data_IF_545098964359
#
_entry.id   IF_545098964359
#
_cell.length_a   1.000
_cell.length_b   1.000
_cell.length_c   1.000
_cell.angle_alpha   90.00
_cell.angle_beta   90.00
_cell.angle_gamma   90.00
#
_symmetry.space_group_name_H-M   'P 1'
#
loop_
_entity.id
_entity.type
_entity.pdbx_description
1 polymer ?
#
# COMPACT_ATOMS: atom_id res chain seq x y z
N UNK A 1 17.21 -49.05 13.98
CA UNK A 1 15.73 -49.04 13.26
C UNK A 1 14.53 -48.95 14.06
N UNK A 2 13.55 -48.05 12.85
CA UNK A 2 12.83 -47.63 13.05
C UNK A 2 11.13 -47.27 14.43
N UNK A 3 10.80 -46.14 14.78
CA UNK A 3 9.85 -46.06 15.90
C UNK A 3 9.05 -45.43 14.81
N UNK A 4 8.12 -45.81 14.48
CA UNK A 4 7.30 -45.40 13.06
C UNK A 4 5.88 -44.68 14.65
N UNK A 5 5.39 -43.64 14.58
CA UNK A 5 3.90 -43.50 14.99
C UNK A 5 3.16 -43.20 14.09
N UNK A 6 1.98 -43.93 13.97
CA UNK A 6 1.17 -43.69 13.28
C UNK A 6 0.14 -42.27 14.08
N UNK A 7 0.34 -41.32 12.96
CA UNK A 7 -0.91 -39.95 13.46
C UNK A 7 -1.90 -40.30 12.22
N UNK A 8 -2.86 -40.41 12.95
CA UNK A 8 -4.17 -40.64 12.24
C UNK A 8 -4.72 -39.50 11.26
N UNK A 9 -4.82 -39.47 10.33
CA UNK A 9 -5.06 -37.90 9.92
C UNK A 9 -6.57 -37.58 9.69
N UNK A 10 -6.88 -37.18 10.42
CA UNK A 10 -8.68 -36.88 10.42
C UNK A 10 -8.68 -35.42 8.99
N UNK A 11 -8.64 -36.25 8.32
CA UNK A 11 -8.99 -34.84 7.03
C UNK A 11 -10.80 -35.06 6.55
N UNK A 12 -10.59 -33.55 7.71
CA UNK A 12 -12.30 -32.97 7.41
C UNK A 12 -12.02 -32.22 6.59
N UNK A 13 -12.30 -32.79 5.38
CA UNK A 13 -12.77 -31.71 4.32
C UNK A 13 -14.23 -31.34 4.02
N UNK A 14 -14.10 -29.98 5.05
CA UNK A 14 -15.35 -28.85 4.53
C UNK A 14 -15.27 -28.62 3.36
N UNK A 15 -16.04 -28.90 2.35
CA UNK A 15 -16.58 -28.86 1.33
C UNK A 15 -17.45 -27.44 1.19
N UNK A 16 -16.59 -26.07 0.82
CA UNK A 16 -17.21 -24.67 0.87
C UNK A 16 -17.97 -24.17 -0.67
N UNK A 17 -18.66 -24.76 -0.51
CA UNK A 17 -19.94 -24.22 -1.45
C UNK A 17 -19.93 -23.31 -2.50
N UNK A 18 -18.35 -23.11 -3.67
CA UNK A 18 -18.00 -22.28 -4.69
C UNK A 18 -19.00 -22.15 -5.60
N UNK A 19 -20.15 -21.28 -5.50
CA UNK A 19 -21.07 -20.99 -6.39
C UNK A 19 -20.51 -20.50 -7.18
N UNK A 20 -20.30 -20.63 -8.49
CA UNK A 20 -19.51 -19.88 -9.67
C UNK A 20 -20.53 -18.64 -10.14
N UNK A 21 -19.61 -17.77 -9.61
CA UNK A 21 -20.59 -16.06 -10.11
C UNK A 21 -21.00 -15.55 -11.34
N UNK A 22 -22.69 -15.65 -11.41
CA UNK A 22 -22.75 -15.20 -13.00
C UNK A 22 -22.32 -14.02 -13.48
N UNK A 23 -21.44 -13.95 -14.59
CA UNK A 23 -21.28 -12.40 -15.07
C UNK A 23 -21.83 -11.56 -15.00
N UNK A 24 -21.16 -10.22 -13.89
CA UNK A 24 -21.91 -8.99 -13.46
C UNK A 24 -22.79 -9.03 -12.28
N UNK A 25 -22.32 -9.80 -11.61
CA UNK A 25 -22.50 -9.73 -9.73
C UNK A 25 -21.48 -8.40 -9.23
N UNK A 26 -21.70 -7.40 -8.40
CA UNK A 26 -21.24 -6.09 -8.12
C UNK A 26 -19.94 -6.53 -7.61
N UNK A 27 -19.70 -7.19 -5.97
CA UNK A 27 -18.97 -7.73 -5.74
C UNK A 27 -18.94 -9.39 -5.05
N UNK A 28 -17.94 -9.86 -4.85
CA UNK A 28 -17.93 -11.27 -4.33
C UNK A 28 -17.62 -11.18 -3.08
N UNK A 29 -18.14 -11.50 -1.81
CA UNK A 29 -17.62 -11.56 -0.42
C UNK A 29 -17.26 -13.12 -0.11
N UNK A 30 -16.17 -13.28 0.35
CA UNK A 30 -15.70 -14.42 0.59
C UNK A 30 -14.81 -14.34 2.45
N UNK A 31 -15.56 -15.19 3.41
CA UNK A 31 -14.55 -15.19 4.81
C UNK A 31 -13.62 -16.71 4.39
N UNK A 32 -12.30 -16.27 4.42
CA UNK A 32 -11.23 -17.04 4.77
C UNK A 32 -10.99 -17.82 6.01
N UNK A 33 -10.33 -19.12 5.88
CA UNK A 33 -10.02 -20.02 6.71
C UNK A 33 -8.91 -19.70 7.81
N UNK A 34 -8.43 -18.25 6.95
CA UNK A 34 -7.17 -17.47 8.04
C UNK A 34 -7.72 -15.96 8.94
N UNK A 35 -9.21 -16.11 9.16
CA UNK A 35 -9.35 -14.89 9.08
C UNK A 35 -9.73 -13.51 8.67
N UNK A 36 -9.16 -13.77 7.38
CA UNK A 36 -9.85 -12.44 5.93
C UNK A 36 -10.89 -12.40 6.12
N UNK A 37 -11.48 -11.47 5.88
CA UNK A 37 -13.26 -11.51 4.95
C UNK A 37 -12.85 -10.19 4.02
N UNK A 38 -12.89 -10.78 2.23
CA UNK A 38 -12.29 -10.32 1.15
C UNK A 38 -13.78 -9.91 0.37
N UNK A 39 -14.08 -8.84 0.10
CA UNK A 39 -14.83 -7.80 -1.10
C UNK A 39 -14.10 -7.77 -2.26
N UNK A 40 -14.17 -9.04 -2.88
CA UNK A 40 -13.67 -8.63 -4.44
C UNK A 40 -14.29 -7.99 -5.48
N UNK A 41 -14.02 -6.75 -5.90
CA UNK A 41 -15.06 -6.08 -7.17
C UNK A 41 -14.24 -6.97 -8.39
N UNK A 42 -15.17 -6.97 -9.01
CA UNK A 42 -14.69 -7.51 -10.49
C UNK A 42 -14.21 -6.56 -11.49
N UNK A 43 -12.90 -7.12 -12.27
CA UNK A 43 -12.54 -5.62 -13.41
C UNK A 43 -14.21 -5.76 -14.07
N UNK A 44 -14.87 -6.50 -15.05
CA UNK A 44 -16.14 -6.58 -15.68
C UNK A 44 -17.01 -5.73 -14.74
N UNK A 45 -17.35 -5.46 -14.00
CA UNK A 45 -18.32 -4.76 -13.21
C UNK A 45 -17.71 -3.81 -13.53
N UNK A 46 -16.29 -3.22 -12.56
CA UNK A 46 -16.03 -1.96 -12.76
C UNK A 46 -15.71 -1.38 -14.03
N UNK A 47 -15.64 -2.08 -14.91
CA UNK A 47 -15.72 -1.17 -16.35
C UNK A 47 -16.83 -0.67 -16.94
N UNK A 48 -18.32 -1.19 -16.55
CA UNK A 48 -19.43 -1.04 -16.73
C UNK A 48 -19.76 0.24 -15.89
N UNK A 49 -18.36 0.79 -14.60
CA UNK A 49 -18.87 1.70 -13.66
C UNK A 49 -17.67 3.14 -14.55
N UNK A 50 -17.14 2.85 -15.18
CA UNK A 50 -16.32 3.92 -15.82
C UNK A 50 -17.67 5.10 -16.24
N UNK A 51 -17.20 6.34 -15.74
CA UNK A 51 -17.63 7.64 -16.54
C UNK A 51 -16.87 8.62 -16.38
N UNK A 52 -17.10 9.88 -16.46
CA UNK A 52 -16.17 11.29 -16.37
C UNK A 52 -16.02 11.92 -15.29
N UNK A 53 -15.00 12.22 -14.61
CA UNK A 53 -15.03 13.07 -13.53
C UNK A 53 -13.78 14.65 -14.29
N UNK A 54 -14.34 15.85 -13.88
CA UNK A 54 -13.68 17.04 -15.00
C UNK A 54 -13.08 16.56 -16.11
N UNK A 55 -13.71 16.20 -17.15
CA UNK A 55 -13.81 15.37 -18.44
C UNK A 55 -12.65 14.38 -18.35
N UNK A 56 -12.24 13.68 -17.65
CA UNK A 56 -11.28 12.91 -17.53
C UNK A 56 -11.60 11.36 -17.05
N UNK A 57 -11.61 10.56 -17.66
CA UNK A 57 -12.03 8.75 -17.17
C UNK A 57 -12.16 8.65 -16.05
N UNK A 58 -12.86 7.94 -15.62
CA UNK A 58 -13.10 7.54 -13.78
C UNK A 58 -13.74 6.30 -13.46
N UNK A 59 -13.40 5.78 -12.82
CA UNK A 59 -14.18 4.69 -12.07
C UNK A 59 -15.21 4.95 -11.15
N UNK A 60 -16.31 5.14 -11.26
CA UNK A 60 -17.69 5.33 -9.52
C UNK A 60 -17.80 4.48 -8.98
N UNK A 61 -16.93 4.20 -7.98
CA UNK A 61 -17.39 3.24 -6.58
C UNK A 61 -18.64 3.24 -6.45
N UNK A 62 -19.33 2.05 -5.45
CA UNK A 62 -20.30 1.66 -4.86
C UNK A 62 -20.81 2.74 -3.90
N UNK A 63 -19.78 3.49 -3.20
CA UNK A 63 -19.88 4.48 -1.67
C UNK A 63 -19.96 5.88 -2.88
N UNK A 64 -19.62 5.95 -4.02
CA UNK A 64 -19.66 7.31 -4.99
C UNK A 64 -18.37 7.92 -4.79
N UNK A 65 -17.56 7.02 -4.63
CA UNK A 65 -16.08 7.83 -4.87
C UNK A 65 -15.55 7.68 -6.15
N UNK A 66 -14.71 8.17 -6.78
CA UNK A 66 -13.84 8.12 -7.99
C UNK A 66 -12.58 7.84 -7.93
N UNK A 67 -12.42 6.95 -8.99
CA UNK A 67 -11.19 6.64 -9.35
C UNK A 67 -10.65 6.88 -11.08
N UNK A 68 -9.88 7.63 -10.83
CA UNK A 68 -9.05 8.71 -11.94
C UNK A 68 -8.11 7.39 -12.74
N UNK A 69 -8.48 7.18 -13.81
CA UNK A 69 -8.12 5.74 -14.41
C UNK A 69 -7.72 6.60 -16.26
N UNK A 70 -6.79 5.56 -16.75
CA UNK A 70 -6.27 5.66 -18.48
C UNK A 70 -6.78 5.09 -18.98
N UNK A 71 -8.19 4.99 -20.03
CA UNK A 71 -8.47 3.80 -20.57
C UNK A 71 -7.61 3.79 -21.35
N UNK A 72 -6.79 4.35 -22.36
CA UNK A 72 -5.80 4.52 -23.90
C UNK A 72 -4.54 3.59 -23.45
N UNK A 73 -4.14 2.53 -24.25
CA UNK A 73 -3.04 1.86 -23.53
C UNK A 73 -2.27 3.36 -24.64
N UNK A 74 -2.69 3.71 -25.01
CA UNK A 74 -1.43 4.92 -26.10
C UNK A 74 -1.11 6.15 -25.11
N UNK A 75 -1.71 6.20 -23.79
CA UNK A 75 -1.78 7.47 -23.41
C UNK A 75 0.10 7.55 -22.99
N UNK A 76 0.72 8.42 -22.95
CA UNK A 76 1.50 9.01 -23.18
C UNK A 76 2.29 8.57 -21.51
N UNK A 77 1.78 8.42 -20.54
CA UNK A 77 1.54 8.04 -19.24
C UNK A 77 2.01 6.46 -19.27
N UNK A 78 1.72 6.11 -19.89
CA UNK A 78 1.83 4.46 -19.87
C UNK A 78 3.23 4.12 -20.82
N UNK A 79 4.59 3.64 -20.68
CA UNK A 79 5.43 3.91 -21.20
C UNK A 79 6.23 2.26 -21.63
N UNK A 80 5.24 1.72 -20.95
CA UNK A 80 5.30 -0.05 -21.18
C UNK A 80 4.38 -0.34 -22.01
N UNK A 81 3.51 -0.31 -23.19
CA UNK A 81 2.73 -0.77 -24.27
C UNK A 81 2.43 -2.31 -24.22
N UNK A 82 3.39 -3.20 -23.38
CA UNK A 82 3.20 -4.60 -24.05
C UNK A 82 2.67 -5.30 -25.30
N UNK A 83 1.18 -5.70 -24.85
CA UNK A 83 0.92 -6.32 -26.12
C UNK A 83 -0.18 -5.59 -27.01
N UNK A 84 -0.19 -4.38 -26.29
CA UNK A 84 -1.45 -3.33 -26.78
C UNK A 84 -3.07 -3.75 -25.81
N UNK A 85 -3.04 -4.32 -24.88
CA UNK A 85 -4.01 -4.26 -23.97
C UNK A 85 -3.82 -4.04 -22.67
N UNK A 86 -4.69 -3.86 -21.80
CA UNK A 86 -4.50 -3.67 -20.40
C UNK A 86 -5.19 -5.49 -19.63
N UNK A 87 -4.41 -5.83 -19.16
CA UNK A 87 -4.79 -7.45 -18.59
C UNK A 87 -4.71 -6.85 -17.06
N UNK A 88 -6.30 -7.34 -16.89
CA UNK A 88 -6.28 -7.05 -15.15
C UNK A 88 -6.45 -8.21 -14.44
N UNK A 89 -6.01 -8.08 -13.16
CA UNK A 89 -5.97 -9.03 -11.87
C UNK A 89 -7.25 -9.99 -12.07
N UNK A 90 -7.48 -11.37 -12.11
CA UNK A 90 -8.86 -12.09 -11.65
C UNK A 90 -9.46 -12.37 -10.31
N UNK A 91 -10.22 -12.75 -9.81
CA UNK A 91 -10.77 -12.77 -8.95
C UNK A 91 -10.58 -14.30 -8.22
N UNK A 92 -9.95 -15.32 -9.08
CA UNK A 92 -9.07 -16.64 -8.83
C UNK A 92 -7.64 -16.25 -8.20
N UNK A 93 -7.37 -15.44 -9.01
CA UNK A 93 -5.42 -15.00 -8.56
C UNK A 93 -5.62 -14.39 -7.20
N UNK A 94 -6.25 -13.33 -7.22
CA UNK A 94 -6.55 -12.63 -5.82
C UNK A 94 -6.56 -13.43 -4.61
N UNK A 95 -7.89 -14.28 -5.05
CA UNK A 95 -8.42 -15.04 -3.74
C UNK A 95 -7.66 -16.24 -3.53
N UNK A 96 -6.82 -16.74 -4.39
CA UNK A 96 -5.90 -17.80 -4.34
C UNK A 96 -4.51 -17.47 -3.23
N UNK A 97 -4.14 -16.17 -3.61
CA UNK A 97 -2.85 -15.65 -3.32
C UNK A 97 -3.70 -15.55 -1.39
N UNK A 98 -4.18 -14.81 -1.39
CA UNK A 98 -4.86 -14.59 0.10
C UNK A 98 -5.43 -15.91 0.83
N UNK A 99 -5.66 -16.97 0.08
CA UNK A 99 -6.05 -18.48 0.72
C UNK A 99 -4.69 -18.85 1.44
N UNK A 100 -3.86 -18.83 0.44
CA UNK A 100 -2.55 -19.23 0.72
C UNK A 100 -1.79 -19.02 1.60
N UNK A 101 -2.00 -17.68 2.85
CA UNK A 101 -1.73 -17.29 3.80
C UNK A 101 -1.10 -18.01 4.81
N UNK A 102 0.05 -18.20 5.41
CA UNK A 102 0.01 -19.18 6.92
C UNK A 102 -0.06 -18.18 7.71
N UNK A 103 -0.47 -18.75 9.08
CA UNK A 103 -1.11 -18.58 10.35
C UNK A 103 -2.45 -17.53 10.23
N UNK A 104 -2.96 -18.51 11.44
CA UNK A 104 -4.63 -18.10 11.52
C UNK A 104 -4.82 -16.82 11.88
N UNK A 105 -5.98 -16.11 12.03
CA UNK A 105 -6.31 -14.90 12.89
C UNK A 105 -5.95 -13.83 12.59
N UNK A 106 -5.94 -13.12 11.39
CA UNK A 106 -5.35 -11.75 11.11
C UNK A 106 -6.74 -10.74 11.49
N UNK A 107 -8.27 -11.36 10.88
CA UNK A 107 -9.24 -10.39 11.49
C UNK A 107 -9.17 -9.06 10.60
N UNK A 108 -8.88 -8.98 9.70
CA UNK A 108 -8.92 -8.11 8.55
C UNK A 108 -10.10 -8.09 7.54
N UNK A 109 -10.88 -7.08 7.46
CA UNK A 109 -11.71 -7.02 6.63
C UNK A 109 -10.91 -6.33 5.16
N UNK A 110 -11.41 -6.42 3.89
CA UNK A 110 -10.52 -5.98 2.85
C UNK A 110 -11.59 -6.04 1.74
N UNK A 111 -11.41 -5.13 0.86
CA UNK A 111 -12.20 -5.00 -0.12
C UNK A 111 -10.79 -4.64 -1.13
N UNK A 112 -10.53 -5.66 -2.47
CA UNK A 112 -10.10 -5.90 -3.70
C UNK A 112 -10.91 -5.10 -4.84
N UNK A 113 -10.29 -4.13 -5.36
CA UNK A 113 -10.78 -4.04 -6.56
C UNK A 113 -9.43 -4.26 -7.81
N UNK A 114 -10.01 -5.18 -8.23
CA UNK A 114 -9.93 -6.06 -9.34
C UNK A 114 -9.78 -4.97 -11.29
N UNK A 115 -9.09 -4.05 -11.13
CA UNK A 115 -9.23 -2.86 -11.94
C UNK A 115 -8.92 -2.88 -13.21
N UNK A 116 -9.87 -2.97 -14.70
CA UNK A 116 -9.79 -2.90 -15.47
C UNK A 116 -8.44 -1.84 -16.25
N UNK A 117 -8.67 -0.91 -15.68
CA UNK A 117 -7.46 0.33 -16.20
C UNK A 117 -6.60 1.04 -15.08
N UNK A 118 -5.30 1.30 -15.44
CA UNK A 118 -4.58 1.57 -14.09
C UNK A 118 -5.15 2.94 -13.82
N UNK A 119 -4.19 3.58 -12.57
CA UNK A 119 -5.17 4.49 -12.01
C UNK A 119 -4.07 6.21 -12.78
N UNK A 120 -4.92 7.30 -13.16
CA UNK A 120 -4.23 8.23 -13.41
C UNK A 120 -3.36 8.50 -12.21
N UNK A 121 -2.13 8.78 -12.41
CA UNK A 121 -0.77 9.20 -11.55
C UNK A 121 -0.25 7.95 -10.69
N UNK A 122 -0.85 6.77 -10.42
CA UNK A 122 -1.03 5.80 -9.50
C UNK A 122 -1.01 4.42 -10.39
N UNK A 123 0.01 4.20 -11.11
CA UNK A 123 0.00 3.16 -12.68
C UNK A 123 0.24 1.22 -11.72
N UNK A 124 0.55 1.87 -10.97
CA UNK A 124 1.09 0.59 -10.05
C UNK A 124 -0.37 0.00 -9.19
N UNK A 125 -0.44 -1.43 -8.53
CA UNK A 125 -0.90 -1.69 -7.35
C UNK A 125 -0.77 -1.27 -6.12
N UNK A 126 -1.59 -0.71 -5.48
CA UNK A 126 -1.74 0.09 -4.30
C UNK A 126 -2.94 -0.13 -3.30
N UNK A 127 -2.56 0.34 -1.75
CA UNK A 127 -3.28 0.28 -1.00
C UNK A 127 -4.06 1.75 -0.45
N UNK A 128 -5.18 1.41 0.25
CA UNK A 128 -5.73 2.92 0.54
C UNK A 128 -6.64 2.26 2.09
N UNK A 129 -6.31 2.51 3.00
CA UNK A 129 -6.84 1.68 4.13
C UNK A 129 -6.67 0.43 4.34
N UNK A 130 -8.32 -0.25 3.70
CA UNK A 130 -8.53 -1.68 3.62
C UNK A 130 -8.41 -2.07 1.97
N UNK A 131 -8.59 -0.92 1.68
CA UNK A 131 -8.88 -0.94 -0.30
C UNK A 131 -7.51 -1.21 -0.56
N UNK A 132 -7.42 -2.25 -1.61
CA UNK A 132 -6.49 -2.81 -2.35
C UNK A 132 -7.24 -3.05 -3.82
N UNK A 133 -6.55 -1.76 -4.03
CA UNK A 133 -6.55 -1.89 -5.94
C UNK A 133 -5.25 -2.40 -6.58
N UNK A 134 -5.80 -3.53 -7.15
CA UNK A 134 -4.73 -3.98 -8.23
C UNK A 134 -5.31 -3.82 -9.62
N UNK A 135 -4.15 -2.77 -10.18
CA UNK A 135 -3.83 -1.95 -11.83
C UNK A 135 -3.55 -3.26 -12.59
N UNK A 136 -4.18 -3.05 -13.82
CA UNK A 136 -3.83 -4.14 -14.52
C UNK A 136 -2.55 -4.36 -15.20
N UNK A 137 -1.83 -5.27 -15.96
CA UNK A 137 -0.94 -5.25 -16.34
C UNK A 137 -0.97 -5.15 -18.04
N UNK A 138 0.04 -4.97 -18.60
CA UNK A 138 0.01 -4.97 -20.46
C UNK A 138 0.68 -6.24 -20.68
N UNK A 139 0.61 -7.41 -19.92
CA UNK A 139 0.81 -8.86 -20.85
C UNK A 139 -0.12 -9.24 -19.56
N UNK A 140 -0.22 -10.98 -19.82
CA UNK A 140 -0.51 -11.85 -19.14
C UNK A 140 -0.35 -11.86 -17.73
N UNK A 141 -0.73 -12.43 -16.47
CA UNK A 141 -0.38 -12.29 -14.98
C UNK A 141 -0.16 -13.62 -14.51
N UNK A 142 1.35 -13.65 -14.31
CA UNK A 142 1.52 -15.01 -14.35
C UNK A 142 1.30 -14.87 -13.08
N UNK A 143 0.68 -16.17 -11.90
CA UNK A 143 -0.19 -16.75 -10.67
C UNK A 143 1.11 -15.80 -9.96
N UNK A 144 2.31 -16.82 -9.60
CA UNK A 144 3.22 -15.88 -8.88
C UNK A 144 3.34 -14.79 -8.50
N UNK A 145 3.39 -13.90 -9.97
CA UNK A 145 3.37 -12.56 -9.71
C UNK A 145 2.03 -11.91 -9.18
N UNK A 146 1.16 -12.34 -9.39
CA UNK A 146 -0.66 -12.41 -8.79
C UNK A 146 -0.37 -12.50 -7.28
N UNK A 147 0.17 -13.46 -6.61
CA UNK A 147 0.27 -13.68 -5.45
C UNK A 147 1.50 -12.66 -4.62
N UNK A 148 2.87 -12.68 -5.63
CA UNK A 148 3.74 -11.67 -4.95
C UNK A 148 2.83 -10.24 -4.55
N UNK A 149 2.16 -9.80 -5.54
CA UNK A 149 2.08 -8.21 -5.68
C UNK A 149 0.17 -8.15 -4.68
N UNK A 150 -0.33 -9.21 -4.81
CA UNK A 150 -1.39 -9.43 -3.73
C UNK A 150 -1.14 -9.62 -2.00
N UNK A 151 -0.20 -10.10 -1.87
CA UNK A 151 0.42 -10.60 -0.80
C UNK A 151 0.91 -9.32 -0.11
N UNK A 152 1.89 -8.43 -0.70
CA UNK A 152 2.25 -7.09 -0.45
C UNK A 152 1.67 -6.43 -0.41
N UNK A 153 0.48 -6.06 -1.10
CA UNK A 153 -0.86 -5.19 -1.08
C UNK A 153 -1.64 -5.12 0.60
N UNK A 154 -1.35 -6.72 0.83
CA UNK A 154 -2.11 -6.89 2.00
C UNK A 154 -1.28 -6.27 3.47
N UNK A 155 0.41 -6.53 3.18
CA UNK A 155 0.99 -6.10 4.09
C UNK A 155 1.11 -4.65 4.91
N UNK A 156 0.44 -3.87 3.48
CA UNK A 156 0.52 -2.20 3.88
C UNK A 156 -0.97 -2.48 4.18
N UNK A 157 -2.21 -3.12 4.10
CA UNK A 157 -3.48 -3.07 4.83
C UNK A 157 -3.24 -3.32 6.85
N UNK A 158 -2.53 -4.49 6.41
CA UNK A 158 -2.09 -4.94 7.59
C UNK A 158 -1.19 -3.91 8.33
N UNK A 159 -0.77 -3.10 7.82
CA UNK A 159 0.07 -1.95 8.35
C UNK A 159 -1.08 -0.97 9.07
N UNK A 160 -1.54 -0.35 8.30
CA UNK A 160 -2.85 0.57 8.31
C UNK A 160 -3.80 0.36 9.15
N UNK A 161 -3.68 -0.82 9.53
CA UNK A 161 -5.17 -1.59 10.96
C UNK A 161 -4.54 -1.69 11.96
N UNK A 162 -2.85 -2.19 12.09
CA UNK A 162 -2.50 -2.59 13.11
C UNK A 162 -0.88 -1.63 13.27
N UNK A 163 -0.46 -1.06 12.87
CA UNK A 163 0.91 -0.57 12.97
C UNK A 163 0.75 0.91 12.50
N UNK A 164 -0.38 1.84 12.49
CA UNK A 164 -0.33 2.96 11.97
C UNK A 164 0.93 3.50 12.22
N UNK A 165 1.12 4.43 11.21
CA UNK A 165 3.10 5.02 11.48
C UNK A 165 2.44 6.16 12.55
N UNK A 166 3.28 6.47 13.71
CA UNK A 166 3.48 7.01 15.03
C UNK A 166 2.90 6.17 16.58
N UNK A 167 2.23 5.10 15.77
CA UNK A 167 2.01 4.18 17.20
C UNK A 167 3.30 3.44 17.34
N UNK A 168 3.02 3.06 18.18
CA UNK A 168 4.04 1.98 19.65
C UNK A 168 3.92 1.09 18.90
N UNK A 169 3.42 0.18 18.54
CA UNK A 169 3.43 -0.85 17.01
C UNK A 169 4.15 -0.55 16.32
N UNK A 170 4.00 0.77 15.99
CA UNK A 170 5.12 1.20 14.57
C UNK A 170 6.29 1.55 14.76
N UNK A 171 6.45 1.55 16.31
CA UNK A 171 8.10 2.01 16.96
C UNK A 171 9.19 1.02 17.15
N UNK A 172 7.76 -0.28 17.54
CA UNK A 172 8.61 -1.86 17.89
C UNK A 172 9.30 -1.99 16.30
N UNK A 173 8.21 -2.36 15.67
CA UNK A 173 8.15 -3.04 14.50
C UNK A 173 10.11 -2.43 14.06
N UNK A 174 9.92 -0.65 13.70
CA UNK A 174 11.05 -0.40 13.00
C UNK A 174 12.38 -0.79 13.70
N UNK A 175 12.06 -0.99 15.36
CA UNK A 175 13.53 -1.33 16.27
C UNK A 175 13.98 -2.69 16.14
N UNK A 176 12.61 -3.38 16.45
CA UNK A 176 13.19 -5.19 15.98
C UNK A 176 14.18 -5.19 14.53
N UNK A 177 13.48 -4.60 13.15
CA UNK A 177 13.75 -4.71 11.72
C UNK A 177 15.34 -3.98 11.87
N UNK A 178 15.57 -2.99 12.40
CA UNK A 178 16.74 -2.24 12.47
C UNK A 178 16.67 -0.62 11.74
N UNK A 179 15.77 -0.50 11.23
CA UNK A 179 15.19 0.74 10.26
C UNK A 179 15.61 1.78 10.99
N UNK A 180 15.61 1.75 12.08
CA UNK A 180 15.36 3.24 13.21
C UNK A 180 17.29 3.15 13.25
N UNK A 181 18.24 2.45 13.43
CA UNK A 181 19.30 2.73 13.65
C UNK A 181 20.33 2.84 12.17
N UNK A 182 20.59 4.49 11.77
CA UNK A 182 21.22 4.73 11.11
C UNK A 182 22.90 4.69 10.66
N UNK A 183 23.41 3.08 11.70
CA UNK A 183 24.90 2.54 11.72
C UNK A 183 24.05 1.51 10.82
N UNK A 184 22.96 0.89 10.38
CA UNK A 184 22.36 -0.41 10.21
C UNK A 184 22.32 -0.03 8.81
N UNK A 185 21.18 1.40 8.96
CA UNK A 185 20.22 1.60 7.37
C UNK A 185 20.21 2.65 7.48
N UNK A 186 21.13 2.88 6.31
CA UNK A 186 21.48 4.33 6.00
C UNK A 186 21.02 4.98 5.07
N UNK A 187 20.68 6.08 4.70
CA UNK A 187 20.03 7.29 3.80
C UNK A 187 19.95 6.85 2.48
N UNK A 188 20.86 5.97 1.77
CA UNK A 188 20.52 5.62 0.53
C UNK A 188 20.26 3.70 0.73
N UNK A 189 19.85 3.37 1.66
CA UNK A 189 19.36 2.02 1.53
C UNK A 189 18.09 2.07 0.88
N UNK A 190 18.02 1.12 0.06
CA UNK A 190 16.47 0.70 -0.97
C UNK A 190 15.37 0.95 0.41
N UNK A 191 14.67 1.92 0.14
CA UNK A 191 13.53 2.38 1.25
C UNK A 191 13.47 2.80 2.37
N UNK A 192 14.72 3.41 1.95
CA UNK A 192 15.04 4.18 3.37
C UNK A 192 14.03 5.13 3.76
N UNK A 193 13.59 5.82 2.72
CA UNK A 193 12.70 6.85 2.95
C UNK A 193 10.86 6.14 2.63
N UNK A 194 10.91 4.54 2.51
CA UNK A 194 9.29 4.11 2.54
C UNK A 194 9.75 3.36 3.59
N UNK A 195 9.83 3.01 4.65
CA UNK A 195 10.03 2.29 5.32
C UNK A 195 8.80 1.03 5.50
N UNK A 196 7.55 1.66 5.16
CA UNK A 196 6.26 1.18 5.29
C UNK A 196 6.15 0.40 3.95
N UNK A 197 7.27 0.01 2.68
CA UNK A 197 7.68 -0.96 1.75
C UNK A 197 8.42 -2.59 2.44
N UNK A 198 9.26 -1.98 3.62
CA UNK A 198 9.95 -2.77 4.41
C UNK A 198 8.80 -3.92 4.71
N UNK A 199 7.92 -2.93 5.43
CA UNK A 199 7.07 -3.98 6.26
C UNK A 199 6.03 -4.57 5.45
N UNK A 200 5.22 -4.15 4.55
CA UNK A 200 4.65 -5.14 3.68
C UNK A 200 5.78 -5.97 2.65
N UNK A 201 6.67 -6.17 2.23
CA UNK A 201 7.91 -7.16 1.48
C UNK A 201 7.55 -8.17 3.58
N UNK A 202 8.14 -7.33 4.47
CA UNK A 202 8.33 -8.54 5.36
C UNK A 202 6.94 -9.70 5.94
N UNK A 203 5.92 -8.72 5.77
CA UNK A 203 4.48 -9.54 5.73
C UNK A 203 4.32 -10.52 4.60
N UNK A 204 4.75 -9.97 3.33
CA UNK A 204 4.69 -11.19 1.77
C UNK A 204 5.30 -12.48 2.65
N UNK A 205 6.99 -12.02 2.90
CA UNK A 205 7.98 -13.11 3.29
C UNK A 205 7.84 -14.03 4.33
N UNK A 206 6.81 -13.37 5.55
CA UNK A 206 6.41 -14.09 6.55
C UNK A 206 4.97 -14.95 6.45
N UNK A 207 4.34 -14.28 5.50
CA UNK A 207 2.88 -14.56 5.99
C UNK A 207 2.63 -15.13 4.92
N UNK A 208 3.20 -15.21 3.36
CA UNK A 208 2.75 -15.44 1.63
C UNK A 208 2.62 -16.60 1.74
N UNK A 209 1.80 -17.45 0.65
CA UNK A 209 1.97 -18.69 0.02
C UNK A 209 3.28 -19.30 -0.75
N UNK A 210 3.63 -20.39 -1.16
CA UNK A 210 5.29 -20.55 -1.54
C UNK A 210 4.76 -19.79 -2.74
N UNK A 211 4.20 -19.24 -3.63
CA UNK A 211 4.02 -18.32 -4.76
C UNK A 211 4.59 -17.25 -4.71
N UNK A 212 4.17 -16.86 -3.20
CA UNK A 212 4.23 -15.28 -2.88
C UNK A 212 5.74 -15.16 -2.47
N UNK A 213 7.15 -16.07 -2.52
CA UNK A 213 8.04 -16.02 -2.20
C UNK A 213 8.94 -16.41 -2.95
N UNK A 214 8.74 -16.47 -4.42
CA UNK A 214 9.42 -17.82 -5.03
C UNK A 214 10.64 -17.39 -5.19
N UNK A 215 10.87 -15.54 -5.39
CA UNK A 215 12.51 -15.29 -5.56
C UNK A 215 13.13 -15.50 -3.99
N UNK A 216 12.63 -15.74 -3.25
CA UNK A 216 13.57 -15.34 -2.00
C UNK A 216 14.15 -13.99 -1.79
N UNK A 217 13.78 -13.13 -2.45
CA UNK A 217 14.49 -11.28 -2.29
C UNK A 217 13.65 -10.78 -1.58
N UNK A 218 14.02 -9.84 -0.52
CA UNK A 218 13.53 -8.73 -0.12
C UNK A 218 14.20 -7.62 -0.88
N UNK A 219 13.37 -6.57 -1.58
CA UNK A 219 14.11 -5.51 -2.14
C UNK A 219 15.04 -4.82 -1.58
N UNK A 220 15.45 -4.70 -0.43
CA UNK A 220 16.32 -4.40 0.32
C UNK A 220 17.06 -5.44 1.21
N UNK A 221 18.03 -5.45 0.28
CA UNK A 221 19.38 -6.58 0.27
C UNK A 221 20.33 -6.43 1.24
N UNK A 222 19.88 -5.11 1.96
CA UNK A 222 20.92 -4.85 2.93
C UNK A 222 20.08 -5.05 4.67
N UNK A 223 19.28 -5.14 4.60
CA UNK A 223 19.07 -5.66 5.62
C UNK A 223 18.55 -7.08 6.02
N UNK A 224 18.76 -8.06 7.25
CA UNK A 224 18.16 -9.26 7.33
C UNK A 224 17.31 -9.92 6.93
N UNK A 225 17.13 -11.17 6.38
CA UNK A 225 15.59 -12.05 5.42
C UNK A 225 14.89 -11.76 6.81
N UNK A 226 13.28 -11.51 6.85
CA UNK A 226 12.92 -11.40 8.15
C UNK A 226 12.27 -12.58 8.60
N UNK A 227 12.51 -13.21 8.18
CA UNK A 227 12.40 -14.81 8.98
C UNK A 227 13.42 -15.18 9.57
N UNK A 228 14.84 -14.78 9.43
CA UNK A 228 16.03 -14.49 10.45
C UNK A 228 16.19 -13.65 11.37
N UNK A 229 15.18 -12.49 11.68
CA UNK A 229 15.15 -11.59 13.02
C UNK A 229 14.25 -12.59 13.76
N UNK A 230 15.15 -12.30 15.03
CA UNK A 230 14.41 -13.33 16.10
C UNK A 230 12.92 -12.46 16.42
N UNK A 231 11.81 -12.51 16.80
CA UNK A 231 10.59 -12.68 17.41
C UNK A 231 10.28 -11.95 16.56
N UNK A 232 10.58 -11.29 14.88
CA UNK A 232 9.65 -10.73 14.04
C UNK A 232 8.27 -11.55 13.99
N UNK A 233 8.45 -12.40 13.76
CA UNK A 233 6.78 -13.26 12.99
C UNK A 233 5.78 -13.15 14.65
N UNK A 234 6.58 -13.64 15.07
CA UNK A 234 5.86 -13.53 16.95
C UNK A 234 5.21 -12.07 16.95
N UNK A 235 6.01 -11.05 16.81
CA UNK A 235 5.58 -9.55 17.04
C UNK A 235 4.16 -9.52 16.28
N UNK A 236 4.09 -9.35 14.75
CA UNK A 236 3.23 -9.65 13.92
C UNK A 236 2.24 -10.26 14.20
N UNK A 237 2.07 -11.70 14.21
CA UNK A 237 1.01 -12.09 15.14
C UNK A 237 0.38 -11.67 16.51
N UNK A 238 1.39 -11.08 17.30
CA UNK A 238 1.22 -10.20 18.39
C UNK A 238 -0.37 -9.36 18.46
N UNK A 239 0.23 -8.37 17.68
CA UNK A 239 -0.33 -6.80 17.20
C UNK A 239 -1.92 -7.28 16.43
N UNK A 240 -1.90 -8.21 15.84
CA UNK A 240 -2.98 -8.64 14.85
C UNK A 240 -3.86 -9.38 16.09
N UNK A 241 -3.71 -9.51 17.32
CA UNK A 241 -4.60 -10.80 18.11
C UNK A 241 -4.67 -9.23 19.29
N UNK A 242 -3.85 -8.54 19.46
CA UNK A 242 -3.69 -7.54 20.65
C UNK A 242 -4.47 -6.11 20.56
N UNK A 243 -4.71 -5.96 19.30
CA UNK A 243 -4.87 -4.24 18.83
C UNK A 243 -6.42 -3.96 19.03
N UNK A 244 -7.20 -3.85 20.32
CA UNK A 244 -8.16 -3.11 19.47
C UNK A 244 -7.75 -1.54 19.14
N UNK A 245 -8.68 -1.40 17.83
CA UNK A 245 -8.37 -0.88 16.48
C UNK A 245 -9.00 0.82 17.79
N UNK A 246 -7.83 1.97 17.51
CA UNK A 246 -7.95 3.41 17.38
C UNK A 246 -8.59 3.46 15.92
N UNK A 247 -9.53 3.92 15.95
CA UNK A 247 -9.89 4.47 14.04
C UNK A 247 -9.97 5.13 13.55
N UNK A 248 -8.34 6.01 13.99
CA UNK A 248 -7.46 7.00 13.42
C UNK A 248 -7.05 6.98 11.81
N UNK A 249 -7.90 7.43 10.58
CA UNK A 249 -7.28 7.19 9.33
C UNK A 249 -5.84 7.45 9.14
N UNK A 250 -4.70 6.36 8.56
CA UNK A 250 -3.69 7.00 8.63
C UNK A 250 -3.30 6.90 7.13
N UNK A 251 -2.84 8.59 6.80
CA UNK A 251 -2.36 8.76 5.47
C UNK A 251 -0.71 8.43 5.19
N UNK A 252 -0.32 8.01 4.27
CA UNK A 252 1.39 7.88 3.41
C UNK A 252 1.87 8.94 2.85
N UNK A 253 3.19 9.71 2.94
CA UNK A 253 3.70 10.85 2.09
C UNK A 253 4.93 10.55 2.17
N UNK A 254 5.39 10.26 0.52
CA UNK A 254 6.61 10.79 0.70
C UNK A 254 7.18 11.79 -0.63
N UNK A 255 8.38 12.01 -1.25
CA UNK A 255 9.35 13.27 -1.76
C UNK A 255 10.05 12.30 -2.83
N UNK A 256 9.58 12.83 -3.98
CA UNK A 256 10.31 12.72 -4.87
C UNK A 256 11.02 13.89 -5.99
N UNK A 257 11.85 14.41 -6.54
CA UNK A 257 13.48 13.58 -6.23
C UNK A 257 13.75 13.90 -4.46
N UNK A 258 14.61 12.81 -3.87
CA UNK A 258 15.00 13.42 -2.57
C UNK A 258 16.46 12.43 -2.21
N UNK A 259 17.15 13.00 -2.47
CA UNK A 259 17.95 14.63 -2.31
C UNK A 259 18.00 15.34 -3.62
N UNK A 260 17.14 17.00 -3.57
CA UNK A 260 16.49 17.45 -4.65
C UNK A 260 17.21 18.98 -4.82
N UNK A 261 17.26 19.59 -5.76
CA UNK A 261 17.60 20.59 -6.32
C UNK A 261 17.15 21.02 -7.61
N UNK A 262 16.22 22.70 -7.42
CA UNK A 262 15.92 22.76 -6.41
C UNK A 262 14.62 22.29 -5.65
N UNK A 263 13.89 21.75 -6.85
CA UNK A 263 12.29 21.52 -6.50
C UNK A 263 11.88 19.79 -6.00
N UNK A 264 10.87 19.11 -5.39
CA UNK A 264 10.27 18.51 -5.41
C UNK A 264 9.24 18.24 -5.22
N UNK A 265 8.74 16.99 -5.36
CA UNK A 265 7.20 16.26 -5.19
C UNK A 265 7.39 15.88 -3.99
N UNK A 266 6.54 16.32 -3.37
CA UNK A 266 5.60 15.76 -2.03
C UNK A 266 4.22 14.97 -2.35
N UNK A 267 4.17 13.85 -2.63
CA UNK A 267 3.23 13.05 -2.91
C UNK A 267 2.77 12.17 -1.70
N UNK A 268 1.12 12.44 -1.51
CA UNK A 268 0.41 12.07 -0.31
C UNK A 268 -1.00 11.12 -0.78
N UNK A 269 -0.80 10.06 -0.33
CA UNK A 269 -1.93 9.06 -0.12
C UNK A 269 -2.45 8.92 0.70
N UNK A 270 -3.62 9.11 0.59
CA UNK A 270 -4.69 9.17 1.68
C UNK A 270 -5.97 8.01 1.57
N UNK A 271 -6.37 7.50 2.80
CA UNK A 271 -7.49 6.25 3.70
C UNK A 271 -8.53 7.09 2.50
N UNK A 272 -9.57 6.36 1.76
CA UNK A 272 -10.48 6.71 1.20
C UNK A 272 -11.34 7.71 1.99
N UNK A 273 -11.07 7.33 3.36
CA UNK A 273 -12.74 7.79 4.35
C UNK A 273 -11.54 9.73 4.22
N UNK A 274 -10.85 9.78 3.73
CA UNK A 274 -10.33 11.12 3.93
C UNK A 274 -10.43 12.01 2.47
N UNK A 275 -10.81 10.97 1.62
CA UNK A 275 -10.26 11.46 -0.20
C UNK A 275 -11.90 11.82 -0.75
N UNK A 276 -12.79 12.38 0.20
CA UNK A 276 -13.92 12.39 0.13
C UNK A 276 -13.83 14.69 -0.22
N UNK A 277 -12.85 14.99 -0.35
CA UNK A 277 -12.55 16.24 -0.25
C UNK A 277 -13.05 17.31 1.12
N UNK A 278 -13.80 16.04 1.74
CA UNK A 278 -13.97 17.47 3.33
C UNK A 278 -12.88 17.59 3.97
N UNK A 279 -11.99 16.65 4.05
CA UNK A 279 -11.10 16.54 4.95
C UNK A 279 -10.03 18.09 4.69
N UNK A 280 -9.95 18.81 5.79
CA UNK A 280 -8.73 19.77 5.75
C UNK A 280 -7.37 19.45 5.47
N UNK A 281 -7.12 19.94 4.30
CA UNK A 281 -5.31 19.97 4.41
C UNK A 281 -4.49 20.57 4.08
N UNK A 282 -3.43 20.49 5.05
CA UNK A 282 -2.02 21.15 5.02
C UNK A 282 -0.76 20.56 4.93
N UNK A 283 -0.18 21.45 4.04
CA UNK A 283 1.17 20.67 3.57
C UNK A 283 2.29 21.88 4.33
N UNK A 284 3.43 21.53 5.53
CA UNK A 284 4.00 22.65 5.84
C UNK A 284 5.20 22.46 6.07
N UNK A 285 5.83 23.34 5.44
CA UNK A 285 7.81 23.04 5.82
C UNK A 285 7.87 23.35 7.07
N UNK A 286 9.09 22.58 7.66
CA UNK A 286 9.88 23.17 8.64
C UNK A 286 11.29 23.08 8.50
N UNK A 287 12.21 23.55 9.02
CA UNK A 287 13.59 23.72 8.86
C UNK A 287 13.58 22.42 10.28
N UNK A 288 14.92 21.62 10.92
CA UNK A 288 15.47 21.06 11.43
C UNK A 288 15.18 21.54 13.01
N UNK A 289 14.95 23.08 13.23
CA UNK A 289 14.58 23.29 14.49
C UNK A 289 13.09 23.52 14.69
N UNK A 290 12.28 23.29 14.16
CA UNK A 290 10.49 23.56 13.67
C UNK A 290 10.55 24.77 13.49
N UNK A 291 11.18 25.61 13.05
CA UNK A 291 10.69 26.72 12.84
C UNK A 291 9.96 26.62 11.25
N UNK A 292 8.82 27.24 10.90
CA UNK A 292 8.15 27.15 9.89
C UNK A 292 8.83 27.92 8.71
N UNK A 293 9.24 27.62 7.40
CA UNK A 293 9.87 27.98 6.43
C UNK A 293 8.60 28.43 5.70
N UNK A 294 7.39 27.16 5.09
CA UNK A 294 6.58 27.80 4.04
C UNK A 294 5.28 27.06 4.60
N UNK A 295 4.30 27.50 4.32
CA UNK A 295 3.14 26.92 4.20
C UNK A 295 2.82 26.33 2.77
N UNK A 296 2.81 25.36 2.49
CA UNK A 296 3.04 25.11 0.93
C UNK A 296 1.71 24.48 0.28
N UNK A 297 0.63 23.94 1.08
CA UNK A 297 -0.43 23.94 0.50
C UNK A 297 -1.79 24.27 1.70
N UNK A 298 -2.89 24.54 1.77
CA UNK A 298 -3.95 24.88 2.64
C UNK A 298 -5.05 24.43 1.66
N UNK A 299 -5.83 23.64 1.73
CA UNK A 299 -7.31 23.27 1.69
C UNK A 299 -7.67 22.07 1.56
N UNK A 300 -8.34 21.59 0.22
CA UNK A 300 -9.08 19.73 0.31
C UNK A 300 -8.57 19.43 -0.58
N UNK A 301 -7.88 18.25 -0.45
CA UNK A 301 -8.08 17.48 -1.99
C UNK A 301 -8.80 16.07 -1.74
N UNK A 302 -9.37 15.63 -3.13
CA UNK A 302 -10.04 14.42 -3.01
C UNK A 302 -9.18 13.56 -3.66
N UNK A 303 -8.68 12.21 -2.96
CA UNK A 303 -7.90 11.31 -3.23
C UNK A 303 -6.32 11.95 -3.31
N UNK A 304 -5.44 10.77 -3.58
CA UNK A 304 -4.18 11.06 -3.44
C UNK A 304 -3.72 12.71 -4.14
N UNK A 305 -2.71 13.36 -4.06
CA UNK A 305 -2.36 14.33 -4.41
C UNK A 305 -0.65 14.86 -4.17
N UNK A 306 -0.66 15.65 -5.09
CA UNK A 306 0.67 16.20 -5.32
C UNK A 306 0.99 17.87 -4.75
N UNK A 307 1.87 17.85 -4.16
CA UNK A 307 2.14 19.34 -4.08
C UNK A 307 3.78 19.59 -3.94
N UNK A 308 4.22 20.28 -5.11
CA UNK A 308 5.58 20.74 -5.30
C UNK A 308 6.86 22.01 -4.41
N UNK A 309 7.52 21.46 -4.02
CA UNK A 309 8.56 22.71 -3.18
C UNK A 309 9.63 22.85 -3.69
N UNK A 310 9.67 24.32 -4.24
CA UNK A 310 10.83 24.68 -4.87
C UNK A 310 12.00 25.05 -4.33
N UNK A 311 12.16 24.80 -2.61
CA UNK A 311 13.28 24.97 -2.11
C UNK A 311 13.53 26.73 -1.97
N UNK A 312 12.18 27.33 -1.41
CA UNK A 312 12.09 28.42 -1.06
C UNK A 312 11.53 28.96 0.13
N UNK A 313 11.42 29.72 0.93
CA UNK A 313 10.77 30.39 2.04
C UNK A 313 9.68 30.84 1.90
N UNK A 314 8.59 31.88 2.56
CA UNK A 314 7.56 32.53 2.33
C UNK A 314 7.68 33.63 1.77
N UNK A 315 8.82 34.31 1.66
CA UNK A 315 9.10 36.15 0.78
C UNK A 315 9.47 35.58 -0.44
N UNK A 316 10.06 33.87 -0.71
CA UNK A 316 10.21 33.52 -1.89
C UNK A 316 11.92 33.48 -2.25
N UNK A 317 12.40 33.92 -0.77
CA UNK A 317 14.04 33.22 -0.64
C UNK A 317 14.26 32.19 -1.31
N UNK A 318 15.38 31.77 -2.31
CA UNK A 318 15.88 30.56 -1.72
C UNK A 318 17.14 29.82 -0.37
N UNK A 319 16.04 28.94 0.60
CA UNK A 319 16.50 28.60 1.90
C UNK A 319 18.09 27.78 1.47
N UNK A 320 18.85 27.37 2.53
CA UNK A 320 20.23 26.74 2.56
C UNK A 320 19.93 25.14 2.54
N UNK A 321 20.81 24.92 1.48
CA UNK A 321 21.18 23.73 1.27
C UNK A 321 20.90 22.53 2.90
N UNK A 322 19.99 21.94 3.52
CA UNK A 322 20.07 21.50 4.80
C UNK A 322 18.85 20.21 4.73
N UNK A 323 18.55 19.90 5.84
CA UNK A 323 17.47 18.76 5.90
C UNK A 323 16.42 19.96 6.24
N UNK A 324 15.05 19.28 5.78
CA UNK A 324 13.79 20.16 6.33
C UNK A 324 12.69 18.73 6.35
N UNK A 325 11.49 19.63 7.32
CA UNK A 325 10.57 18.66 6.98
C UNK A 325 9.07 18.73 6.92
N UNK A 326 8.07 18.73 5.55
CA UNK A 326 7.77 18.67 5.43
C UNK A 326 6.01 18.31 6.34
N UNK A 327 5.13 18.90 7.17
CA UNK A 327 4.11 18.31 7.84
C UNK A 327 3.27 18.25 6.80
N UNK A 328 2.57 16.79 6.73
CA UNK A 328 1.13 16.83 6.04
C UNK A 328 0.29 16.13 7.13
N UNK A 329 -1.14 17.25 7.22
CA UNK A 329 -2.26 16.94 7.59
C UNK A 329 -2.93 16.87 6.75
N UNK A 330 -4.18 15.80 6.90
CA UNK A 330 -5.71 15.55 5.86
C UNK A 330 -6.40 15.35 7.19
N UNK A 331 -7.16 16.13 7.63
CA UNK A 331 -8.52 16.01 8.91
C UNK A 331 -7.45 15.80 10.13
N UNK A 332 -7.39 14.68 10.42
CA UNK A 332 -7.10 14.28 12.27
C UNK A 332 -5.17 13.49 11.86
N UNK A 333 -5.50 12.74 10.50
CA UNK A 333 -4.17 12.20 10.43
C UNK A 333 -3.40 13.15 9.85
N UNK A 334 -1.98 12.86 10.25
CA UNK A 334 -0.59 13.65 10.15
C UNK A 334 0.95 12.28 9.34
N UNK A 335 1.46 12.94 8.80
CA UNK A 335 2.61 12.32 8.31
C UNK A 335 3.30 13.20 8.10
N UNK A 336 4.70 13.03 8.65
CA UNK A 336 6.03 13.91 8.13
C UNK A 336 6.95 12.88 7.03
N UNK A 337 7.08 14.41 6.09
CA UNK A 337 8.58 13.95 5.16
C UNK A 337 9.37 14.34 5.38
N UNK A 338 10.48 13.79 5.15
CA UNK A 338 12.22 14.51 5.61
C UNK A 338 12.31 14.64 4.00
N UNK A 339 13.09 15.80 3.45
CA UNK A 339 13.00 16.61 2.54
C UNK A 339 15.13 17.18 2.68
N UNK A 340 15.85 16.78 2.05
CA UNK A 340 17.35 17.16 1.76
C UNK A 340 17.30 18.06 0.25
N UNK A 341 17.85 19.21 0.83
CA UNK A 341 18.07 19.91 -0.49
C UNK A 341 19.43 20.22 -0.47
N UNK A 342 19.89 20.12 -2.00
CA UNK A 342 21.30 20.10 -2.06
C UNK A 342 21.24 21.22 -3.17
N UNK A 343 22.17 21.76 -2.97
CA UNK A 343 22.79 23.30 -4.13
C UNK A 343 23.56 22.92 -4.87
#
# INVERSE_FOLDING_TARGET
MAHFLARTAIAGAVALATHATPAGAAATRVDLHNGLSVTVYDAGYLATRVTTLDGNPAIRLDDGRYVPVITDINDPSIWNKGDGTFHPFTAEAALGALRELHHPSLNLNVRVYLLPYPRRNVLVSSTSGADVFLSPHVLDIDPSVAAYIVTHELGHVFHNRYMPSGSAAWDEYRQLRGISDPSRFHDTASHAYRPREILAEDFRVLFGGEDARLDGRVENVEIAMPETVAGLESFFIRVARTTVVSRTPVIAASSYPNPFNPDTEIRVSMPMELADGNAPVAVRIYSVTGALVKDLYAGRAAGDFVVRWDGTDRAGNVVASATYYAAVQVGDARETVRLLLLK
#
